data_IF_972963569812
#
_entry.id   IF_972963569812
#
_cell.length_a   1.000
_cell.length_b   1.000
_cell.length_c   1.000
_cell.angle_alpha   90.00
_cell.angle_beta   90.00
_cell.angle_gamma   90.00
#
_symmetry.space_group_name_H-M   'P 1'
#
loop_
_entity.id
_entity.type
_entity.pdbx_description
1 polymer ?
#
# COMPACT_ATOMS: atom_id res chain seq x y z
N UNK A 1 3.94 12.58 3.52
CA UNK A 1 3.94 11.75 2.31
C UNK A 1 3.59 12.94 1.07
N UNK A 2 3.35 14.03 0.99
CA UNK A 2 4.05 15.51 0.45
C UNK A 2 5.41 15.05 0.11
N UNK A 3 6.63 14.55 1.25
CA UNK A 3 7.77 14.90 1.09
C UNK A 3 8.33 13.95 0.40
N UNK A 4 7.83 12.92 0.47
CA UNK A 4 8.56 11.21 -0.67
C UNK A 4 8.00 11.77 -1.92
N UNK A 5 6.59 12.39 -2.42
CA UNK A 5 6.61 13.08 -3.91
C UNK A 5 7.48 13.77 -4.34
N UNK A 6 7.64 14.93 -3.36
CA UNK A 6 8.38 15.97 -3.51
C UNK A 6 9.76 15.58 -4.06
N UNK A 7 10.57 14.73 -2.72
CA UNK A 7 11.89 14.05 -3.00
C UNK A 7 11.99 13.71 -4.41
N UNK A 8 10.92 13.11 -4.92
CA UNK A 8 11.06 12.03 -5.89
C UNK A 8 10.97 12.79 -7.18
N UNK A 9 9.92 14.01 -6.89
CA UNK A 9 9.88 15.09 -8.20
C UNK A 9 11.52 15.19 -8.59
N UNK A 10 11.99 15.50 -7.48
CA UNK A 10 13.53 16.36 -7.25
C UNK A 10 14.58 15.48 -7.93
N UNK A 11 14.43 13.74 -7.78
CA UNK A 11 15.17 13.25 -7.67
C UNK A 11 16.41 13.09 -6.92
N UNK A 12 16.04 12.93 -5.69
CA UNK A 12 16.30 13.41 -4.57
C UNK A 12 16.15 11.57 -4.00
N UNK A 13 16.99 10.51 -4.83
CA UNK A 13 16.20 8.87 -4.65
C UNK A 13 16.76 8.35 -3.40
N UNK A 14 18.06 9.03 -2.70
CA UNK A 14 18.01 8.69 -0.84
C UNK A 14 17.23 9.06 -0.40
N UNK A 15 16.74 10.16 0.17
CA UNK A 15 15.74 10.75 0.46
C UNK A 15 14.24 10.01 0.48
N UNK A 16 13.79 9.89 -0.94
CA UNK A 16 12.62 9.18 -1.15
C UNK A 16 12.68 7.87 -0.43
N UNK A 17 13.99 7.07 -0.68
CA UNK A 17 14.32 5.42 -0.04
C UNK A 17 13.80 5.59 1.18
N UNK A 18 14.85 6.69 2.26
CA UNK A 18 14.92 7.07 3.73
C UNK A 18 12.99 7.46 3.99
N UNK A 19 12.28 7.89 3.14
CA UNK A 19 11.34 8.21 3.77
C UNK A 19 10.35 7.13 3.62
N UNK A 20 10.49 6.37 2.64
CA UNK A 20 9.75 4.46 2.16
C UNK A 20 10.27 4.27 3.33
N UNK A 21 11.14 3.52 4.12
CA UNK A 21 11.32 2.50 4.51
C UNK A 21 10.58 3.03 5.81
N UNK A 22 10.04 3.69 6.52
CA UNK A 22 8.56 3.33 7.92
C UNK A 22 7.50 2.94 7.61
N UNK A 23 7.11 2.86 6.09
CA UNK A 23 6.40 2.42 5.86
C UNK A 23 6.33 0.95 5.65
N UNK A 24 7.41 0.16 5.39
CA UNK A 24 7.30 -1.23 5.83
C UNK A 24 6.45 -1.71 7.29
N UNK A 25 5.87 -2.65 7.28
CA UNK A 25 4.91 -3.33 8.31
C UNK A 25 6.41 -4.10 9.79
N UNK A 26 6.27 -3.86 10.63
CA UNK A 26 6.71 -4.06 11.38
C UNK A 26 6.29 -5.80 11.82
N UNK A 27 6.81 -6.35 12.08
CA UNK A 27 6.86 -8.16 12.96
C UNK A 27 5.43 -8.52 11.71
N UNK A 28 5.26 -8.05 10.04
CA UNK A 28 4.27 -8.63 9.48
C UNK A 28 3.72 -9.85 10.07
N UNK A 29 4.24 -11.21 9.88
CA UNK A 29 3.48 -12.06 10.14
C UNK A 29 2.64 -12.28 11.65
N UNK A 30 2.77 -11.49 12.66
CA UNK A 30 2.34 -11.43 13.81
C UNK A 30 1.03 -10.53 13.43
N UNK A 31 1.03 -9.42 12.54
CA UNK A 31 0.33 -8.58 12.45
C UNK A 31 -0.61 -9.77 11.21
N UNK A 32 -0.48 -9.97 10.16
CA UNK A 32 -1.26 -10.19 9.79
C UNK A 32 -2.06 -11.76 9.91
N UNK A 33 -0.92 -12.62 11.22
CA UNK A 33 -1.58 -13.54 11.53
C UNK A 33 -3.23 -12.92 12.76
N UNK A 34 -2.96 -11.77 13.34
CA UNK A 34 -3.85 -10.95 13.74
C UNK A 34 -4.99 -10.72 13.70
N UNK A 35 -5.20 -9.83 11.83
CA UNK A 35 -6.06 -10.16 11.19
C UNK A 35 -6.73 -10.89 10.41
N UNK A 36 -5.73 -11.60 9.74
CA UNK A 36 -6.49 -13.02 8.95
C UNK A 36 -7.17 -14.59 9.70
N UNK A 37 -6.08 -14.09 10.70
CA UNK A 37 -6.19 -15.43 11.20
C UNK A 37 -5.02 -16.26 10.84
N UNK A 38 -4.70 -17.72 11.80
CA UNK A 38 -3.23 -18.16 11.34
C UNK A 38 -3.36 -18.59 10.10
N UNK A 39 -3.77 -19.52 8.95
CA UNK A 39 -3.63 -19.87 8.01
C UNK A 39 -3.78 -18.58 7.16
N UNK A 40 -4.10 -17.82 6.95
CA UNK A 40 -4.16 -16.91 6.02
C UNK A 40 -3.57 -15.49 6.23
N UNK A 41 -3.50 -15.45 7.41
CA UNK A 41 -2.26 -14.34 7.73
C UNK A 41 -0.46 -15.22 7.45
N UNK A 42 -0.49 -16.26 7.55
CA UNK A 42 0.99 -16.81 6.74
C UNK A 42 0.74 -17.09 5.48
N UNK A 43 -0.02 -16.85 4.62
CA UNK A 43 -0.14 -16.77 3.17
C UNK A 43 -0.01 -15.28 2.81
N UNK A 44 -0.65 -14.89 3.33
CA UNK A 44 -0.48 -12.97 3.41
C UNK A 44 1.03 -12.62 3.80
N UNK A 45 1.76 -13.17 4.67
CA UNK A 45 2.78 -12.93 5.06
C UNK A 45 3.95 -13.40 3.78
N UNK A 46 3.57 -14.78 3.25
CA UNK A 46 4.53 -15.28 2.15
C UNK A 46 4.88 -14.21 1.47
N UNK A 47 3.43 -13.58 0.36
CA UNK A 47 3.07 -12.58 0.03
C UNK A 47 4.07 -11.00 0.23
N UNK A 48 3.67 -10.73 1.26
CA UNK A 48 4.17 -9.67 1.80
C UNK A 48 5.51 -9.61 1.75
N UNK A 49 6.47 -10.55 2.11
CA UNK A 49 7.95 -11.36 2.28
C UNK A 49 8.40 -11.14 0.88
N UNK A 50 7.60 -11.38 -0.58
CA UNK A 50 7.92 -11.40 -1.82
C UNK A 50 8.02 -9.58 -2.12
N UNK A 51 7.65 -8.84 -1.80
CA UNK A 51 7.49 -7.57 -1.92
C UNK A 51 8.40 -6.85 -1.31
N UNK A 52 8.60 -6.85 -0.24
CA UNK A 52 9.33 -5.94 0.74
C UNK A 52 11.03 -5.68 0.76
N UNK A 53 11.18 -6.89 -0.46
CA UNK A 53 12.87 -6.53 -0.63
C UNK A 53 12.89 -5.90 -1.91
N UNK A 54 11.86 -5.60 -2.53
CA UNK A 54 12.19 -4.95 -3.69
C UNK A 54 10.90 -3.49 -3.48
N UNK A 55 10.60 -3.09 -2.74
CA UNK A 55 9.87 -2.25 -1.96
C UNK A 55 10.33 -0.70 -2.03
N UNK A 56 11.58 -0.60 -1.73
CA UNK A 56 12.24 1.01 -2.03
C UNK A 56 12.88 0.92 -3.50
N UNK A 57 13.09 0.04 -4.76
CA UNK A 57 13.38 0.34 -5.50
C UNK A 57 11.68 0.39 -6.87
N UNK A 58 11.33 -0.06 -6.28
CA UNK A 58 9.44 -0.38 -6.45
C UNK A 58 8.85 0.90 -6.79
N UNK A 59 9.12 1.59 -5.56
CA UNK A 59 8.83 3.04 -5.29
C UNK A 59 9.47 4.42 -6.28
N UNK A 60 10.64 4.22 -6.58
CA UNK A 60 11.36 4.84 -7.25
C UNK A 60 10.70 5.07 -8.81
N UNK A 61 10.63 3.67 -8.98
CA UNK A 61 10.28 3.42 -10.59
C UNK A 61 8.96 3.64 -10.57
N UNK A 62 8.11 3.37 -9.82
CA UNK A 62 6.62 3.56 -9.64
C UNK A 62 6.67 5.06 -9.56
N UNK A 63 7.22 6.16 -8.72
CA UNK A 63 7.14 7.45 -9.03
C UNK A 63 7.83 8.05 -10.06
N UNK A 64 8.92 7.76 -10.48
CA UNK A 64 9.53 8.05 -12.14
C UNK A 64 8.22 8.25 -13.11
N UNK A 65 7.33 7.00 -13.22
CA UNK A 65 6.18 6.76 -13.80
C UNK A 65 5.49 8.08 -13.60
N UNK A 66 4.68 8.28 -12.49
CA UNK A 66 3.93 9.16 -12.12
C UNK A 66 3.96 10.94 -12.15
N UNK A 67 5.93 11.14 -12.42
CA UNK A 67 5.84 11.95 -12.48
C UNK A 67 6.17 12.50 -14.15
N UNK A 68 6.98 11.27 -14.53
CA UNK A 68 6.64 11.53 -16.19
C UNK A 68 5.02 11.72 -16.88
N UNK A 69 4.28 10.93 -16.11
CA UNK A 69 2.54 11.01 -16.55
C UNK A 69 2.16 12.52 -15.70
N UNK A 70 2.57 13.06 -15.43
CA UNK A 70 1.62 14.24 -14.98
C UNK A 70 0.71 13.80 -13.52
N UNK A 71 0.78 13.25 -12.69
CA UNK A 71 0.21 12.48 -11.70
C UNK A 71 0.61 13.26 -10.49
N UNK A 72 0.23 14.36 -10.44
CA UNK A 72 1.04 15.35 -9.30
C UNK A 72 0.06 15.24 -7.65
N UNK A 73 -1.03 15.25 -8.02
CA UNK A 73 -2.21 15.09 -6.72
C UNK A 73 -2.25 13.52 -6.48
N UNK A 74 -1.87 13.04 -4.45
CA UNK A 74 -2.41 11.60 -4.19
C UNK A 74 -3.30 11.88 -3.44
N UNK A 75 -4.76 10.83 -4.25
CA UNK A 75 -5.47 10.07 -3.34
C UNK A 75 -5.39 9.66 -2.88
N UNK A 76 -6.22 10.02 -1.59
CA UNK A 76 -6.30 8.10 -0.56
C UNK A 76 -7.93 8.11 -0.44
N UNK A 77 -7.88 6.91 -0.47
CA UNK A 77 -9.33 6.39 -0.45
C UNK A 77 -9.40 5.50 0.95
N UNK A 78 -10.24 5.53 1.94
CA UNK A 78 -10.18 4.67 2.85
C UNK A 78 -11.60 3.89 3.02
N UNK A 79 -11.20 2.51 3.29
CA UNK A 79 -11.99 1.36 2.77
C UNK A 79 -12.40 0.95 4.55
N UNK A 80 -13.50 0.30 4.99
CA UNK A 80 -14.02 0.33 6.28
C UNK A 80 -13.97 -1.55 5.97
N UNK A 81 -14.95 -1.92 5.35
CA UNK A 81 -15.84 -2.94 5.13
C UNK A 81 -15.80 -3.35 3.97
N UNK A 82 -15.99 -4.53 3.13
CA UNK A 82 -16.49 -5.54 2.48
C UNK A 82 -18.29 -5.18 2.13
N UNK A 83 -18.44 -5.62 0.92
CA UNK A 83 -18.13 -4.72 -0.24
C UNK A 83 -18.14 -3.01 -0.47
N UNK A 84 -16.78 -2.80 -0.65
CA UNK A 84 -16.98 -0.78 -0.95
C UNK A 84 -16.66 -1.21 -2.53
N UNK A 85 -17.52 -0.18 -3.49
CA UNK A 85 -17.95 -0.18 -4.68
C UNK A 85 -16.12 0.74 -5.28
N UNK A 86 -15.30 1.47 -4.60
CA UNK A 86 -14.42 2.13 -4.41
C UNK A 86 -13.17 1.29 -4.67
N UNK A 87 -13.42 -0.02 -3.96
CA UNK A 87 -12.20 -0.94 -3.88
C UNK A 87 -12.26 -1.51 -5.08
N UNK A 88 -10.49 -1.89 -5.43
CA UNK A 88 -9.82 -2.69 -6.86
C UNK A 88 -9.30 -3.69 -6.67
N UNK A 89 -9.20 -4.16 -7.20
CA UNK A 89 -8.35 -5.22 -6.98
C UNK A 89 -8.45 -6.40 -6.01
N UNK A 90 -7.78 -6.80 -5.48
CA UNK A 90 -8.18 -7.41 -3.99
C UNK A 90 -8.34 -7.13 -2.91
N UNK A 91 -8.64 -5.76 -3.13
CA UNK A 91 -8.89 -4.83 -1.50
C UNK A 91 -10.42 -5.74 -0.84
N UNK A 92 -11.40 -6.10 -1.74
CA UNK A 92 -12.68 -5.98 -1.51
C UNK A 92 -12.16 -7.94 -0.57
N UNK A 93 -11.96 -8.69 -1.51
CA UNK A 93 -11.68 -9.69 -0.86
C UNK A 93 -11.07 -10.15 -0.08
N UNK A 94 -9.68 -8.90 0.75
CA UNK A 94 -8.75 -8.87 2.09
C UNK A 94 -10.12 -8.82 2.70
N UNK A 95 -10.96 -7.66 2.73
CA UNK A 95 -11.57 -6.89 3.73
C UNK A 95 -12.86 -7.97 4.28
N UNK A 96 -12.94 -8.66 3.43
CA UNK A 96 -14.19 -9.75 3.47
C UNK A 96 -13.62 -10.86 4.36
N UNK A 97 -13.03 -11.04 4.56
CA UNK A 97 -12.22 -12.51 5.24
C UNK A 97 -10.98 -12.24 6.49
N UNK A 98 -10.71 -10.59 6.82
CA UNK A 98 -10.65 -10.40 8.12
C UNK A 98 -11.09 -10.95 9.61
N UNK A 99 -10.50 -11.03 9.87
CA UNK A 99 -11.27 -11.44 11.09
C UNK A 99 -11.08 -9.95 12.16
N UNK A 100 -10.36 -9.47 12.34
CA UNK A 100 -10.31 -8.34 12.80
C UNK A 100 -9.84 -7.38 12.05
N UNK A 101 -11.32 -6.41 11.57
CA UNK A 101 -11.33 -5.33 10.54
C UNK A 101 -10.88 -4.41 11.16
N UNK A 102 -9.46 -3.70 9.70
CA UNK A 102 -8.68 -3.00 9.67
C UNK A 102 -9.19 -2.13 8.48
N UNK A 103 -9.12 -0.88 8.97
CA UNK A 103 -9.47 -0.11 7.97
C UNK A 103 -8.11 -0.13 6.50
N UNK A 104 -8.47 -0.43 5.15
CA UNK A 104 -7.53 -0.31 3.97
C UNK A 104 -7.45 1.64 3.66
N UNK A 105 -6.49 1.32 3.05
CA UNK A 105 -5.72 2.94 3.17
C UNK A 105 -5.33 2.94 1.38
N UNK A 106 -6.57 2.99 0.32
CA UNK A 106 -5.78 2.93 -1.44
C UNK A 106 -5.01 4.65 -1.36
N UNK A 107 -3.67 4.28 -1.59
CA UNK A 107 -2.88 6.13 -1.99
C UNK A 107 -2.62 5.75 -3.53
N UNK A 108 -3.38 6.63 -4.25
CA UNK A 108 -3.08 6.84 -5.69
C UNK A 108 -2.43 7.96 -6.19
N UNK A 109 -1.91 8.18 -7.21
CA UNK A 109 -1.47 9.52 -7.80
C UNK A 109 -2.30 9.49 -9.10
N UNK A 110 -3.06 10.56 -8.83
CA UNK A 110 -3.97 10.35 -9.77
C UNK A 110 -3.31 12.11 -10.75
N UNK A 111 -3.80 12.80 -12.09
CA UNK A 111 -3.59 13.85 -12.68
C UNK A 111 -4.54 14.50 -11.75
N UNK A 112 -4.38 15.88 -11.99
CA UNK A 112 -5.21 16.93 -11.22
C UNK A 112 -6.42 17.30 -11.54
N UNK A 113 -7.87 16.99 -11.13
CA UNK A 113 -9.21 16.69 -11.23
C UNK A 113 -9.46 15.68 -11.32
N UNK A 114 -8.57 14.36 -11.82
CA UNK A 114 -8.91 12.76 -11.93
C UNK A 114 -9.01 12.20 -10.37
N UNK A 115 -9.96 11.21 -10.27
CA UNK A 115 -10.35 10.23 -9.48
C UNK A 115 -9.50 9.28 -9.24
N UNK A 116 -9.24 8.90 -10.42
CA UNK A 116 -8.63 7.35 -11.03
C UNK A 116 -7.12 7.74 -11.56
N UNK A 117 -6.16 6.90 -10.98
CA UNK A 117 -4.48 7.10 -11.79
C UNK A 117 -3.79 5.46 -10.82
N UNK A 118 -2.80 5.87 -11.07
CA UNK A 118 -1.38 4.38 -10.66
C UNK A 118 -1.63 4.71 -9.58
N UNK A 119 -2.39 3.35 -9.12
CA UNK A 119 -2.62 2.89 -7.47
C UNK A 119 -1.37 2.24 -7.15
N UNK A 120 -0.48 2.75 -6.24
CA UNK A 120 0.50 1.96 -5.39
C UNK A 120 0.86 0.88 -4.81
N UNK A 121 -0.38 0.64 -3.67
CA UNK A 121 0.05 -0.20 -2.70
C UNK A 121 -1.49 -0.20 -1.56
N UNK A 122 -1.88 -1.33 -0.68
CA UNK A 122 -2.78 -1.00 0.04
C UNK A 122 -2.08 -0.89 1.28
N UNK A 123 -2.56 0.24 2.04
CA UNK A 123 -1.72 0.64 3.65
C UNK A 123 -2.97 0.93 4.83
N UNK A 124 -2.40 0.15 5.65
CA UNK A 124 -2.70 0.49 7.31
C UNK A 124 -2.19 1.46 7.90
N UNK A 125 -3.14 1.97 8.90
CA UNK A 125 -2.55 2.29 10.36
C UNK A 125 -1.69 2.40 11.37
N UNK A 126 -0.88 1.60 12.04
CA UNK A 126 -0.39 0.79 13.05
C UNK A 126 0.93 1.23 13.48
N UNK A 127 0.55 1.64 14.94
CA UNK A 127 1.58 2.42 15.77
C UNK A 127 1.83 3.60 15.67
N UNK A 128 0.98 4.43 15.01
CA UNK A 128 1.26 6.07 14.61
C UNK A 128 1.17 5.76 13.42
N UNK A 129 1.39 5.24 12.52
CA UNK A 129 2.34 5.31 10.99
C UNK A 129 1.17 4.35 10.04
N UNK A 130 1.49 5.09 9.13
CA UNK A 130 1.03 4.46 7.91
C UNK A 130 1.93 3.60 7.41
N UNK A 131 1.60 1.81 7.31
CA UNK A 131 2.18 1.05 6.48
C UNK A 131 1.79 0.13 5.17
N UNK A 132 2.81 -0.50 4.89
CA UNK A 132 2.75 -0.94 3.36
C UNK A 132 1.93 -2.24 4.00
N UNK A 133 0.83 -3.23 2.51
CA UNK A 133 0.54 -3.95 3.11
C UNK A 133 0.28 -4.91 1.93
N UNK A 134 1.35 -4.77 1.00
CA UNK A 134 1.21 -5.04 -0.58
C UNK A 134 -0.08 -5.02 -1.26
N UNK A 135 -0.34 -5.92 -2.22
CA UNK A 135 -1.62 -5.87 -3.06
C UNK A 135 -3.03 -6.43 -2.52
N UNK A 136 -2.65 -7.48 -1.54
CA UNK A 136 -3.51 -8.33 -0.74
C UNK A 136 -3.96 -9.70 -1.80
N UNK A 137 -3.18 -9.75 -1.88
CA UNK A 137 -3.27 -11.14 -3.16
C UNK A 137 -2.93 -12.65 -2.95
N UNK A 138 -2.51 -12.33 -1.52
CA UNK A 138 -2.46 -13.75 -0.38
C UNK A 138 -3.85 -14.64 -0.73
N UNK A 139 -4.79 -14.19 -0.71
CA UNK A 139 -6.42 -15.11 -0.55
C UNK A 139 -6.81 -15.70 -2.28
N UNK A 140 -5.79 -14.99 -3.26
CA UNK A 140 -6.02 -16.45 -4.81
C UNK A 140 -5.21 -17.82 -4.10
N UNK A 141 -6.47 -18.62 -4.44
CA UNK A 141 -5.95 -19.79 -5.08
C UNK A 141 -4.82 -20.31 -5.97
#
# INVERSE_FOLDING_TARGET
MTDLYTATKEGEKQKAADLAKPLVLPKPETWFKGVFGDEKGTKMTAEYNKVVPKFEGDIEQLFAKVVKAGQSEISVLRFERAPDPKAVGYQNDAMAVMKKPVPLYSVRFVKPGDRLGQHVYSFVYVDGGFRMVGKMQGFKD
#
